data_IF_841622990470
#
_entry.id   IF_841622990470
#
_cell.length_a   1.000
_cell.length_b   1.000
_cell.length_c   1.000
_cell.angle_alpha   90.00
_cell.angle_beta   90.00
_cell.angle_gamma   90.00
#
_symmetry.space_group_name_H-M   'P 1'
#
loop_
_entity.id
_entity.type
_entity.pdbx_description
1 polymer ?
#
# COMPACT_ATOMS: atom_id res chain seq x y z
N UNK A 1 -10.16 -28.29 22.52
CA UNK A 1 -11.26 -28.02 21.50
C UNK A 1 -10.52 -26.13 21.73
N UNK A 2 -10.26 -26.01 20.88
CA UNK A 2 -9.46 -24.18 20.83
C UNK A 2 -11.42 -23.17 20.50
N UNK A 3 -11.16 -22.42 21.36
CA UNK A 3 -12.55 -21.86 21.17
C UNK A 3 -12.83 -21.23 19.64
N UNK A 4 -13.75 -21.12 19.07
CA UNK A 4 -13.90 -20.52 18.11
C UNK A 4 -14.10 -19.73 17.66
N UNK A 5 -13.85 -18.49 19.04
CA UNK A 5 -13.54 -17.33 18.77
C UNK A 5 -12.12 -17.25 18.68
N UNK A 6 -10.96 -17.65 19.28
CA UNK A 6 -9.28 -18.23 19.46
C UNK A 6 -8.92 -18.40 18.28
N UNK A 7 -9.89 -18.93 17.39
CA UNK A 7 -9.58 -19.53 15.89
C UNK A 7 -9.51 -18.52 14.91
N UNK A 8 -10.66 -18.24 15.49
CA UNK A 8 -11.20 -16.61 13.93
C UNK A 8 -10.16 -15.62 14.50
N UNK A 9 -9.76 -15.34 15.69
CA UNK A 9 -8.39 -14.57 15.83
C UNK A 9 -7.59 -15.09 15.15
N UNK A 10 -6.76 -15.82 15.51
CA UNK A 10 -5.85 -16.39 14.39
C UNK A 10 -5.52 -16.21 13.26
N UNK A 11 -6.92 -16.51 12.30
CA UNK A 11 -7.00 -16.45 11.42
C UNK A 11 -7.07 -15.34 10.78
N UNK A 12 -7.30 -13.80 11.67
CA UNK A 12 -7.41 -12.76 11.47
C UNK A 12 -6.41 -11.87 11.41
N UNK A 13 -5.22 -12.61 12.85
CA UNK A 13 -3.64 -12.30 12.88
C UNK A 13 -3.25 -12.66 11.97
N UNK A 14 -2.99 -13.85 10.82
CA UNK A 14 -2.56 -14.94 9.74
C UNK A 14 -3.21 -13.48 8.38
N UNK A 15 -4.10 -12.90 8.72
CA UNK A 15 -4.36 -12.57 7.51
C UNK A 15 -3.70 -11.12 7.21
N UNK A 16 -3.92 -10.40 8.24
CA UNK A 16 -3.00 -9.21 8.71
C UNK A 16 -1.37 -9.16 8.50
N UNK A 17 -1.08 -10.38 9.11
CA UNK A 17 0.28 -10.96 8.51
C UNK A 17 0.84 -10.64 7.03
N UNK A 18 -0.50 -10.80 6.38
CA UNK A 18 -0.24 -10.83 4.48
C UNK A 18 -0.35 -9.45 4.14
N UNK A 19 -1.09 -8.57 4.88
CA UNK A 19 -0.96 -7.76 4.42
C UNK A 19 0.02 -6.46 4.92
N UNK A 20 0.99 -6.92 6.20
CA UNK A 20 1.70 -6.21 6.01
C UNK A 20 3.20 -6.55 5.25
N UNK A 21 3.20 -7.75 4.68
CA UNK A 21 4.43 -8.43 4.17
C UNK A 21 4.24 -7.86 2.66
N UNK A 22 2.85 -7.19 2.25
CA UNK A 22 2.43 -6.18 1.43
C UNK A 22 3.22 -4.79 1.10
N UNK A 23 2.62 -4.03 2.71
CA UNK A 23 2.98 -3.31 2.99
C UNK A 23 4.55 -3.17 3.03
N UNK A 24 5.12 -4.12 3.62
CA UNK A 24 7.12 -3.91 3.87
C UNK A 24 7.54 -3.83 2.50
N UNK A 25 7.01 -4.86 1.23
CA UNK A 25 7.54 -5.06 0.44
C UNK A 25 7.51 -4.21 -0.68
N UNK A 26 6.05 -2.97 -0.51
CA UNK A 26 5.83 -1.51 -1.28
C UNK A 26 6.74 -0.31 -0.51
N UNK A 27 6.93 -0.61 0.72
CA UNK A 27 7.95 0.71 1.18
C UNK A 27 9.66 0.28 0.89
N UNK A 28 9.75 -0.98 0.39
CA UNK A 28 11.00 -1.59 -0.14
C UNK A 28 11.18 -1.25 -1.56
N UNK A 29 10.02 -1.36 -2.31
CA UNK A 29 10.11 -0.84 -4.03
C UNK A 29 10.09 0.82 -3.95
N UNK A 30 9.72 1.36 -2.94
CA UNK A 30 9.74 2.96 -2.95
C UNK A 30 11.26 3.33 -2.57
N UNK A 31 11.73 2.52 -1.11
CA UNK A 31 12.81 2.87 -0.80
C UNK A 31 13.95 3.06 -2.10
N UNK A 32 13.86 1.63 -2.87
CA UNK A 32 15.18 1.66 -4.19
C UNK A 32 14.21 2.85 -5.00
N UNK A 33 13.32 3.18 -5.42
CA UNK A 33 13.35 4.13 -6.14
C UNK A 33 13.73 5.93 -5.36
N UNK A 34 13.90 5.66 -4.16
CA UNK A 34 14.37 7.15 -3.63
C UNK A 34 16.09 6.84 -3.85
N UNK A 35 16.59 5.52 -3.49
CA UNK A 35 18.21 5.46 -3.78
C UNK A 35 18.28 5.76 -5.28
N UNK A 36 17.26 5.47 -6.11
CA UNK A 36 18.00 5.82 -7.53
C UNK A 36 17.71 7.27 -8.36
N UNK A 37 16.62 7.79 -7.23
CA UNK A 37 16.62 9.17 -7.03
C UNK A 37 17.97 10.08 -7.16
N UNK A 38 18.41 10.07 -5.70
CA UNK A 38 19.44 10.30 -4.85
C UNK A 38 21.22 10.05 -5.63
N UNK A 39 21.15 9.05 -6.39
CA UNK A 39 22.02 8.45 -6.93
C UNK A 39 22.02 8.66 -8.06
N UNK A 40 21.34 9.64 -8.86
CA UNK A 40 21.21 9.52 -10.13
C UNK A 40 22.74 10.38 -10.88
N UNK A 41 23.54 10.92 -10.72
CA UNK A 41 24.66 11.37 -11.06
C UNK A 41 25.55 10.36 -11.56
N UNK A 42 25.71 9.20 -10.25
CA UNK A 42 26.37 8.01 -10.34
C UNK A 42 26.17 6.65 -11.51
N UNK A 43 24.20 6.99 -11.21
CA UNK A 43 23.62 5.78 -12.30
C UNK A 43 24.00 6.82 -13.98
N UNK A 44 24.54 7.90 -14.09
CA UNK A 44 24.78 7.96 -15.60
C UNK A 44 25.35 7.42 -16.35
N UNK A 45 26.60 6.69 -15.84
CA UNK A 45 27.02 5.43 -16.59
C UNK A 45 26.45 4.28 -17.38
N UNK A 46 24.90 4.30 -16.79
CA UNK A 46 24.17 3.11 -17.33
C UNK A 46 22.74 3.23 -17.53
N UNK A 47 22.54 4.73 -18.57
CA UNK A 47 21.54 5.34 -18.02
C UNK A 47 19.82 4.73 -18.80
N UNK A 48 20.40 3.77 -19.96
CA UNK A 48 19.46 2.92 -20.20
C UNK A 48 18.40 1.72 -19.07
N UNK A 49 19.66 0.96 -18.51
CA UNK A 49 19.67 -0.06 -17.23
C UNK A 49 18.95 0.59 -16.35
N UNK A 50 19.03 2.43 -15.96
CA UNK A 50 18.13 3.26 -14.88
C UNK A 50 17.07 3.19 -15.03
N UNK A 51 16.62 3.34 -16.43
CA UNK A 51 15.38 3.91 -16.62
C UNK A 51 14.64 2.44 -16.87
N UNK A 52 15.10 1.55 -17.27
CA UNK A 52 14.22 0.64 -16.91
C UNK A 52 14.23 -0.02 -15.59
N UNK A 53 14.54 0.41 -14.60
CA UNK A 53 14.56 -0.25 -13.44
C UNK A 53 13.65 0.83 -12.92
N UNK A 54 13.99 1.82 -12.58
CA UNK A 54 12.58 2.71 -12.60
C UNK A 54 11.10 2.64 -13.00
N UNK A 55 11.13 1.88 -14.59
CA UNK A 55 9.21 1.50 -15.19
C UNK A 55 9.08 0.93 -14.19
N UNK A 56 9.89 -0.55 -13.77
CA UNK A 56 9.77 -1.84 -13.57
C UNK A 56 9.29 -1.35 -12.30
N UNK A 57 10.11 -0.99 -10.98
CA UNK A 57 9.83 -0.27 -9.88
C UNK A 57 8.09 0.23 -9.54
N UNK A 58 8.05 1.77 -10.59
CA UNK A 58 6.68 2.43 -10.65
C UNK A 58 5.60 0.70 -10.94
N UNK A 59 5.81 0.26 -12.04
CA UNK A 59 4.74 -0.60 -12.29
C UNK A 59 4.68 -1.72 -11.10
N UNK A 60 5.57 -1.70 -10.47
CA UNK A 60 5.09 -2.83 -9.32
C UNK A 60 4.71 -2.18 -8.16
N UNK A 61 5.02 -1.14 -7.31
CA UNK A 61 4.33 -0.65 -6.33
C UNK A 61 3.10 0.02 -6.91
N UNK A 62 2.80 0.22 -7.96
CA UNK A 62 1.30 0.62 -8.52
C UNK A 62 0.28 -0.82 -8.70
N UNK A 63 0.95 -1.81 -8.79
CA UNK A 63 0.18 -3.02 -8.94
C UNK A 63 -0.28 -3.12 -7.76
N UNK A 64 0.78 -3.40 -6.14
CA UNK A 64 0.17 -3.52 -5.35
C UNK A 64 -0.77 -2.68 -4.68
N UNK A 65 -0.51 -1.23 -4.86
CA UNK A 65 -1.82 0.01 -4.48
C UNK A 65 -2.77 -0.84 -5.00
N UNK A 66 -3.16 -0.80 -6.02
CA UNK A 66 -4.35 -1.08 -7.14
C UNK A 66 -4.42 -2.84 -6.38
N UNK A 67 -4.11 -3.62 -5.78
CA UNK A 67 -4.84 -4.42 -5.12
C UNK A 67 -4.76 -4.09 -3.88
N UNK A 68 -4.01 -3.12 -2.96
CA UNK A 68 -4.63 -2.77 -1.44
C UNK A 68 -6.18 -2.09 -1.60
N UNK A 69 -6.58 -1.33 -2.84
CA UNK A 69 -7.61 -0.46 -2.87
C UNK A 69 -8.07 -0.51 -4.18
N UNK A 70 -8.27 -1.53 -4.23
CA UNK A 70 -9.91 -2.20 -5.10
C UNK A 70 -11.02 -2.04 -4.58
N UNK A 71 -11.89 -2.01 -5.96
CA UNK A 71 -13.17 -1.27 -5.33
C UNK A 71 -14.07 -3.25 -5.02
N UNK A 72 -13.78 -4.21 -5.06
CA UNK A 72 -14.25 -5.38 -5.53
C UNK A 72 -14.31 -6.04 -3.99
N UNK A 73 -15.60 -6.19 -3.78
CA UNK A 73 -16.12 -6.79 -2.43
C UNK A 73 -15.57 -8.12 -2.15
N UNK A 74 -14.55 -8.76 -3.35
CA UNK A 74 -14.66 -10.28 -3.38
C UNK A 74 -13.02 -10.36 -3.16
N UNK A 75 -11.91 -9.04 -3.11
CA UNK A 75 -10.67 -8.94 -2.83
C UNK A 75 -10.28 -8.44 -1.28
N UNK A 76 -9.23 -9.33 -1.27
CA UNK A 76 -8.80 -8.98 0.15
C UNK A 76 -7.66 -7.11 0.04
N UNK A 77 -8.62 -6.14 0.67
CA UNK A 77 -8.17 -4.37 0.53
C UNK A 77 -8.80 -4.33 1.60
N UNK A 78 -7.91 -2.86 1.75
CA UNK A 78 -7.75 -2.05 3.00
C UNK A 78 -9.39 -1.73 3.37
N UNK A 79 -10.01 -1.32 2.21
CA UNK A 79 -11.78 -1.30 2.98
C UNK A 79 -12.67 -2.40 3.36
N UNK A 80 -12.30 -3.46 2.68
CA UNK A 80 -13.17 -4.62 2.98
C UNK A 80 -12.32 -5.39 4.08
N UNK A 81 -10.98 -5.39 4.18
CA UNK A 81 -10.80 -5.15 6.06
C UNK A 81 -11.34 -4.81 6.84
N UNK A 82 -11.09 -3.41 6.99
CA UNK A 82 -11.96 -2.82 7.94
C UNK A 82 -13.34 -2.89 7.92
N UNK A 83 -14.34 -3.46 7.05
CA UNK A 83 -15.74 -4.07 6.90
C UNK A 83 -15.80 -5.19 7.61
N UNK A 84 -14.47 -5.81 7.12
CA UNK A 84 -14.34 -7.62 8.37
C UNK A 84 -14.09 -7.77 9.62
N UNK A 85 -13.46 -6.67 9.92
CA UNK A 85 -12.91 -5.92 11.54
C UNK A 85 -14.15 -5.85 11.99
N UNK A 86 -14.90 -4.88 11.23
CA UNK A 86 -16.02 -4.58 11.63
C UNK A 86 -17.58 -5.08 12.25
N UNK A 87 -17.65 -6.15 10.81
CA UNK A 87 -18.31 -7.70 11.61
C UNK A 87 -17.88 -8.52 12.49
N UNK A 88 -16.69 -8.31 12.83
CA UNK A 88 -15.56 -9.40 13.70
C UNK A 88 -15.89 -9.04 15.11
N UNK A 89 -16.08 -7.29 15.22
CA UNK A 89 -15.82 -6.36 15.99
C UNK A 89 -15.81 -6.90 18.11
N UNK A 90 -16.67 -8.55 18.20
CA UNK A 90 -16.23 -9.24 19.64
C UNK A 90 -15.04 -9.80 19.59
N UNK A 91 -13.70 -9.80 18.42
CA UNK A 91 -12.63 -10.72 18.35
C UNK A 91 -11.77 -9.42 19.36
N UNK A 92 -12.17 -7.66 19.43
CA UNK A 92 -11.45 -7.21 20.03
C UNK A 92 -11.73 -6.79 21.31
N UNK A 93 -10.88 -6.50 22.38
CA UNK A 93 -10.39 -6.50 23.77
C UNK A 93 -11.54 -5.50 23.79
N UNK A 94 -11.58 -4.02 23.17
CA UNK A 94 -12.38 -3.14 23.32
C UNK A 94 -13.20 -2.63 22.31
N UNK A 95 -14.36 -3.37 22.14
CA UNK A 95 -15.11 -3.46 21.04
C UNK A 95 -15.60 -2.50 20.29
N UNK A 96 -16.29 -1.53 21.58
CA UNK A 96 -16.92 -0.13 21.46
C UNK A 96 -15.62 1.25 20.95
N UNK A 97 -14.75 1.06 21.60
CA UNK A 97 -13.50 2.00 20.80
C UNK A 97 -13.02 1.29 19.57
N UNK A 98 -12.85 0.42 19.88
CA UNK A 98 -12.49 -0.28 18.23
C UNK A 98 -13.26 0.00 17.13
N UNK A 99 -14.89 -0.26 17.32
CA UNK A 99 -15.83 0.12 16.14
C UNK A 99 -15.43 1.72 15.62
N UNK A 100 -15.42 2.70 17.05
CA UNK A 100 -15.26 4.22 16.40
C UNK A 100 -14.25 4.21 15.97
N UNK A 101 -13.01 3.65 15.94
CA UNK A 101 -11.95 4.23 15.27
C UNK A 101 -11.78 3.40 13.55
N UNK A 102 -12.78 2.54 13.66
CA UNK A 102 -12.90 1.46 12.23
C UNK A 102 -14.04 2.22 11.37
N UNK A 103 -14.49 3.38 12.04
CA UNK A 103 -15.83 4.10 11.85
C UNK A 103 -15.13 5.69 11.18
N UNK A 104 -14.33 5.84 11.75
CA UNK A 104 -12.81 6.82 11.57
C UNK A 104 -12.08 6.59 10.34
N UNK A 105 -11.46 5.54 10.21
CA UNK A 105 -11.09 4.76 9.14
C UNK A 105 -11.82 4.84 7.56
N UNK A 106 -13.00 4.61 8.40
CA UNK A 106 -13.87 4.43 6.59
C UNK A 106 -14.33 6.11 6.42
N UNK A 107 -14.53 6.70 7.22
CA UNK A 107 -14.83 7.87 6.82
C UNK A 107 -13.58 8.66 6.37
N UNK A 108 -12.11 8.36 6.71
CA UNK A 108 -11.12 8.99 6.30
C UNK A 108 -11.29 8.46 4.53
N UNK A 109 -11.43 7.12 4.25
CA UNK A 109 -11.32 6.41 2.75
C UNK A 109 -12.47 7.33 2.37
N UNK A 110 -13.75 7.76 2.53
CA UNK A 110 -14.36 8.17 1.98
C UNK A 110 -14.56 10.04 1.62
N UNK A 111 -13.99 10.63 2.86
CA UNK A 111 -14.42 12.10 3.40
C UNK A 111 -13.20 12.59 3.12
N UNK A 112 -12.14 12.09 3.52
CA UNK A 112 -10.58 13.06 3.12
C UNK A 112 -10.27 12.99 1.88
N UNK A 113 -10.03 14.43 1.50
CA UNK A 113 -10.16 14.63 0.32
C UNK A 113 -8.65 14.42 -0.30
N UNK A 114 -7.48 14.08 0.06
CA UNK A 114 -6.46 13.64 -0.03
C UNK A 114 -6.45 11.88 -0.35
N UNK A 115 -7.25 11.24 0.46
CA UNK A 115 -7.15 9.66 0.30
C UNK A 115 -8.22 9.06 -0.42
N UNK A 116 -9.23 9.98 -1.02
CA UNK A 116 -10.15 9.42 -1.79
C UNK A 116 -9.70 10.19 -3.22
N UNK A 117 -8.96 11.42 -3.29
CA UNK A 117 -8.69 11.53 -4.49
C UNK A 117 -7.57 10.78 -4.93
N UNK A 118 -6.67 10.21 -3.92
CA UNK A 118 -5.41 9.61 -4.11
C UNK A 118 -6.44 8.14 -4.94
N UNK A 119 -6.92 7.49 -4.45
CA UNK A 119 -7.82 6.02 -4.67
C UNK A 119 -8.23 6.10 -5.60
N UNK A 120 -9.04 7.09 -6.31
CA UNK A 120 -10.12 7.66 -7.50
C UNK A 120 -8.87 8.04 -8.79
N UNK A 121 -7.99 8.46 -8.61
CA UNK A 121 -6.56 8.61 -9.68
C UNK A 121 -5.86 6.98 -9.74
N UNK A 122 -5.53 6.44 -8.68
CA UNK A 122 -5.12 4.91 -8.54
C UNK A 122 -5.66 4.13 -9.50
N UNK A 123 -7.52 4.23 -9.08
CA UNK A 123 -8.47 3.23 -10.23
C UNK A 123 -8.44 3.81 -11.17
N UNK A 124 -8.68 5.14 -11.68
CA UNK A 124 -8.74 6.11 -13.05
C UNK A 124 -7.09 5.13 -13.80
N UNK A 125 -6.55 5.14 -13.25
CA UNK A 125 -4.89 4.64 -14.02
C UNK A 125 -5.07 3.01 -14.55
N UNK A 126 -5.48 2.70 -13.24
CA UNK A 126 -5.97 0.73 -13.50
C UNK A 126 -6.52 0.59 -14.59
N UNK A 127 -8.12 1.19 -14.50
CA UNK A 127 -8.84 0.96 -15.61
C UNK A 127 -8.57 1.37 -16.99
N UNK A 128 -7.73 2.64 -16.83
CA UNK A 128 -6.89 3.05 -18.50
C UNK A 128 -5.66 2.66 -19.04
N UNK A 129 -4.69 2.17 -18.03
CA UNK A 129 -3.22 1.94 -18.43
C UNK A 129 -2.87 0.38 -18.46
N UNK A 130 -3.45 -0.28 -16.85
CA UNK A 130 -3.26 -1.69 -16.49
C UNK A 130 -4.11 -2.65 -17.04
N UNK A 131 -5.07 -2.03 -16.84
CA UNK A 131 -6.45 -3.34 -17.39
C UNK A 131 -6.89 -2.91 -18.87
N UNK A 132 -6.83 -2.44 -19.38
CA UNK A 132 -8.05 -1.97 -20.55
C UNK A 132 -6.63 -2.06 -21.77
N UNK A 133 -5.89 -1.36 -21.05
CA UNK A 133 -4.69 -0.74 -22.73
C UNK A 133 -5.43 0.63 -23.67
N UNK A 134 -5.98 1.00 -23.42
CA UNK A 134 -6.67 1.96 -23.75
C UNK A 134 -6.26 2.66 -24.79
N UNK A 135 -6.87 2.48 -26.36
CA UNK A 135 -6.16 3.25 -27.21
C UNK A 135 -5.84 4.83 -26.96
N UNK A 136 -6.48 5.31 -26.39
CA UNK A 136 -6.19 6.59 -26.38
C UNK A 136 -4.64 6.89 -25.52
N UNK A 137 -3.93 5.81 -24.94
CA UNK A 137 -2.92 5.66 -24.22
C UNK A 137 -1.56 4.76 -25.20
N UNK A 138 -2.30 3.77 -25.70
CA UNK A 138 -1.20 3.01 -26.55
C UNK A 138 -0.46 3.49 -26.94
N UNK A 139 1.20 3.14 -26.65
CA UNK A 139 2.26 4.14 -27.07
C UNK A 139 2.40 5.39 -27.40
N UNK A 140 1.93 6.02 -26.47
CA UNK A 140 2.06 7.34 -26.49
C UNK A 140 2.55 7.47 -25.28
N UNK A 141 3.79 8.65 -24.80
CA UNK A 141 4.42 8.65 -23.60
C UNK A 141 3.31 9.43 -22.37
N UNK A 142 3.18 8.40 -21.29
CA UNK A 142 2.42 8.95 -20.63
C UNK A 142 2.80 10.09 -19.44
N UNK A 143 3.07 11.28 -20.66
CA UNK A 143 3.54 12.42 -20.04
C UNK A 143 2.91 13.14 -19.92
N UNK A 144 0.95 13.56 -19.70
CA UNK A 144 0.64 14.42 -19.66
C UNK A 144 -0.75 14.31 -19.40
N UNK A 145 -1.16 13.13 -18.35
CA UNK A 145 -3.29 12.67 -18.06
C UNK A 145 -3.25 13.36 -16.93
N UNK A 146 -4.41 13.63 -16.78
CA UNK A 146 -5.08 14.56 -15.24
C UNK A 146 -5.01 13.31 -14.75
N UNK A 147 -4.45 11.85 -15.12
CA UNK A 147 -4.42 10.81 -14.38
C UNK A 147 -3.26 10.18 -13.23
N UNK A 148 -2.39 11.38 -13.27
CA UNK A 148 -0.81 11.15 -13.00
C UNK A 148 -0.90 10.71 -11.16
N UNK A 149 -0.61 9.75 -10.83
CA UNK A 149 -0.49 9.69 -9.07
C UNK A 149 0.97 10.19 -9.03
N UNK A 150 1.17 11.34 -8.72
CA UNK A 150 2.40 11.51 -7.63
C UNK A 150 2.30 11.35 -6.44
N UNK A 151 3.74 11.10 -6.35
CA UNK A 151 4.70 10.62 -5.43
C UNK A 151 4.19 11.09 -3.66
N UNK A 152 3.55 11.91 -3.69
CA UNK A 152 3.07 11.99 -2.75
C UNK A 152 1.36 11.57 -2.23
N UNK A 153 0.39 11.10 -3.01
CA UNK A 153 -0.72 10.38 -3.11
C UNK A 153 -0.34 9.05 -2.87
N UNK A 154 0.90 8.49 -2.97
CA UNK A 154 1.67 7.18 -2.72
C UNK A 154 1.58 7.06 -1.52
N UNK A 155 2.00 8.02 -1.42
CA UNK A 155 2.66 8.30 0.26
C UNK A 155 1.10 8.42 1.43
N UNK A 156 0.51 9.12 0.72
CA UNK A 156 -0.79 8.89 1.55
C UNK A 156 -1.25 7.68 1.79
N UNK A 157 -1.39 6.83 0.41
CA UNK A 157 -2.07 5.41 0.65
C UNK A 157 -1.03 4.56 1.35
N UNK A 158 -0.15 5.09 1.58
CA UNK A 158 0.86 4.20 2.02
C UNK A 158 0.99 3.86 3.97
N UNK A 159 0.79 5.63 4.24
CA UNK A 159 0.97 5.47 5.43
C UNK A 159 -0.71 5.53 6.00
N UNK A 160 -1.70 5.73 5.46
CA UNK A 160 -2.75 5.02 5.93
C UNK A 160 -2.97 3.86 5.93
N UNK A 161 -2.29 3.17 5.08
CA UNK A 161 -2.75 1.37 5.13
C UNK A 161 -1.71 1.36 6.63
N UNK A 162 -0.39 1.65 6.41
CA UNK A 162 0.11 1.76 7.73
C UNK A 162 -0.43 1.75 8.78
N UNK A 163 -1.24 2.87 9.24
CA UNK A 163 -1.92 3.25 10.11
C UNK A 163 -2.95 2.73 10.77
N UNK A 164 -3.57 1.53 9.62
CA UNK A 164 -5.06 1.17 10.08
C UNK A 164 -4.60 -0.56 10.16
N UNK A 165 -2.99 -0.73 9.53
CA UNK A 165 -2.67 -2.19 10.08
C UNK A 165 -1.90 -2.08 11.69
N UNK A 166 -1.43 -0.92 12.08
CA UNK A 166 -0.51 -1.18 12.72
C UNK A 166 -2.07 -0.70 14.19
N UNK A 167 -2.80 -0.40 13.54
CA UNK A 167 -4.41 -0.14 15.08
C UNK A 167 -4.62 -1.45 15.06
N UNK A 168 -4.89 -2.49 13.87
CA UNK A 168 -5.30 -3.70 14.46
C UNK A 168 -4.69 -4.59 14.53
N UNK A 169 -3.22 -4.93 14.36
CA UNK A 169 -2.06 -5.37 14.84
C UNK A 169 -2.29 -4.85 16.74
N UNK A 170 -1.84 -4.10 16.83
CA UNK A 170 -1.82 -3.23 18.70
C UNK A 170 -3.49 -4.12 19.16
N UNK A 171 -4.35 -3.93 18.48
CA UNK A 171 -5.65 -4.73 19.49
C UNK A 171 -5.89 -5.87 19.31
N UNK A 172 -5.06 -6.89 18.51
CA UNK A 172 -5.49 -7.93 18.82
C UNK A 172 -3.96 -9.16 18.96
N UNK A 173 -3.08 -8.38 18.77
CA UNK A 173 -1.84 -9.11 19.53
C UNK A 173 -0.92 -8.30 20.61
N UNK A 174 -0.39 -9.06 21.45
CA UNK A 174 0.06 -8.11 22.95
C UNK A 174 1.48 -8.20 22.37
N UNK A 175 2.17 -7.91 21.28
CA UNK A 175 3.40 -7.52 20.61
C UNK A 175 3.32 -6.49 20.03
N UNK A 176 4.29 -5.18 20.42
CA UNK A 176 4.87 -4.00 20.16
C UNK A 176 4.41 -3.89 18.54
N UNK A 177 4.19 -2.88 18.15
CA UNK A 177 4.02 -2.25 16.55
C UNK A 177 4.97 -3.17 15.78
N UNK A 178 4.69 -3.67 14.67
CA UNK A 178 5.84 -4.14 13.99
C UNK A 178 6.52 -3.01 12.92
N UNK A 179 7.44 -2.33 13.12
CA UNK A 179 8.05 -1.27 12.40
C UNK A 179 8.72 -1.80 11.25
N UNK A 180 8.16 -1.42 10.02
CA UNK A 180 8.44 -1.72 8.43
C UNK A 180 9.71 -0.81 8.15
N UNK A 181 11.34 -1.17 8.28
CA UNK A 181 12.27 -0.57 7.97
C UNK A 181 13.21 -1.08 6.20
N UNK A 182 12.91 0.40 5.13
CA UNK A 182 13.74 -0.07 4.49
C UNK A 182 15.43 0.40 4.66
N UNK A 183 16.39 -0.60 4.30
CA UNK A 183 17.49 -0.55 4.88
C UNK A 183 18.04 0.32 3.04
N UNK A 184 19.26 1.23 3.17
CA UNK A 184 19.69 2.00 2.07
C UNK A 184 20.61 1.05 1.66
N UNK A 185 20.18 0.05 0.84
CA UNK A 185 21.07 -0.99 0.21
C UNK A 185 22.03 -0.28 -1.07
N UNK A 186 21.44 0.00 -1.79
CA UNK A 186 21.82 0.94 -3.24
C UNK A 186 22.86 1.79 -2.70
N UNK A 187 22.42 2.76 -2.15
CA UNK A 187 23.28 4.06 -1.50
C UNK A 187 24.93 2.99 -0.88
N UNK A 188 24.67 2.26 0.06
CA UNK A 188 25.77 1.58 0.70
C UNK A 188 26.36 0.93 -0.53
N UNK A 189 26.15 0.33 -1.38
CA UNK A 189 26.79 0.04 -2.82
C UNK A 189 27.59 1.06 -3.21
N UNK A 190 27.08 1.74 -3.48
CA UNK A 190 27.84 3.13 -4.41
C UNK A 190 28.60 3.62 -3.11
N UNK A 191 28.79 3.53 -2.32
CA UNK A 191 29.79 4.48 -1.67
C UNK A 191 30.97 3.46 -0.96
N UNK A 192 31.01 2.43 -1.76
CA UNK A 192 32.21 1.30 -1.41
C UNK A 192 33.97 1.30 -2.36
N UNK A 193 33.67 2.54 -3.26
CA UNK A 193 34.42 3.25 -3.90
C UNK A 193 35.12 3.63 -3.12
#
# INVERSE_FOLDING_TARGET
>A
MMDQKEEMKKNLLEELDDYFMQLVYLKDLLGVEEDICDSREKLQCAPNFTLIVECALIDSYMIILMRLYDKSDKTQTIPNLIKKCKKNICLFPTPNNTLSKLNEFETKLSQDEYISHAIETLISRRDSIYAHNDKKYFGKKLVKDTSYLKMYHIWILVNFTEEVLNYLFSQLSSEESRKTKYDKDLSNLLMRE
#
